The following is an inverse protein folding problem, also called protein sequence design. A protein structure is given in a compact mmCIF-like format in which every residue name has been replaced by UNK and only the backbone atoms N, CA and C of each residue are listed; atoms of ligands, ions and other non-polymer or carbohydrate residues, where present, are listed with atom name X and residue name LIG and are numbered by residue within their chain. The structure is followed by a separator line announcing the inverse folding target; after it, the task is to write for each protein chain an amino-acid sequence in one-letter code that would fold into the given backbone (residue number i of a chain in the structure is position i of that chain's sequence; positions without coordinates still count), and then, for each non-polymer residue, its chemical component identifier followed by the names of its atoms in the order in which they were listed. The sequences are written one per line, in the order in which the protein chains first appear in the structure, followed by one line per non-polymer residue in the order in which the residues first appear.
data_IF_892962510271
#
_entry.id   IF_892962510271
#
_cell.length_a   1.000
_cell.length_b   1.000
_cell.length_c   1.000
_cell.angle_alpha   90.00
_cell.angle_beta   90.00
_cell.angle_gamma   90.00
#
_symmetry.space_group_name_H-M   'P 1'
#
loop_
_entity.id
_entity.type
_entity.pdbx_description
1 polymer ?
#
# COMPACT_ATOMS: atom_id res chain seq x y z
N UNK A 1 12.35 2.16 5.84
CA UNK A 1 10.77 1.45 6.32
C UNK A 1 9.21 2.18 5.07
N UNK A 2 8.95 1.17 4.77
CA UNK A 2 7.78 1.76 3.71
C UNK A 2 6.89 1.99 4.57
N UNK A 3 5.52 2.97 4.99
CA UNK A 3 4.22 3.41 5.23
C UNK A 3 3.48 3.73 4.47
N UNK A 4 2.57 4.07 5.03
CA UNK A 4 1.26 4.91 4.11
C UNK A 4 -0.17 3.95 4.45
N UNK A 5 -1.16 4.87 3.77
CA UNK A 5 -2.36 4.74 3.85
C UNK A 5 -3.35 5.19 2.47
N UNK A 6 -4.63 4.26 2.55
CA UNK A 6 -5.58 4.67 1.76
C UNK A 6 -6.64 4.79 2.15
N UNK A 7 -7.86 5.72 1.39
CA UNK A 7 -8.96 5.22 1.41
C UNK A 7 -9.75 5.80 0.26
N UNK A 8 -10.45 4.89 0.07
CA UNK A 8 -11.60 4.88 -0.93
C UNK A 8 -12.54 6.37 -0.89
N UNK A 9 -12.22 7.22 -1.63
CA UNK A 9 -13.40 8.54 -1.81
C UNK A 9 -14.28 7.64 -2.85
N UNK A 10 -15.92 7.01 -2.34
CA UNK A 10 -17.20 7.05 -3.30
C UNK A 10 -17.99 8.05 -3.07
N UNK A 11 -18.44 8.75 -3.97
CA UNK A 11 -19.39 9.76 -4.11
C UNK A 11 -20.94 9.10 -4.69
N UNK A 12 -20.80 7.94 -4.19
CA UNK A 12 -22.09 7.63 -4.77
C UNK A 12 -23.41 6.99 -3.53
N UNK A 13 -22.24 6.58 -2.64
CA UNK A 13 -22.94 5.60 -1.22
C UNK A 13 -23.05 6.18 -0.13
N UNK A 14 -24.31 6.75 0.01
CA UNK A 14 -25.40 6.66 1.02
C UNK A 14 -25.21 5.66 1.87
N UNK A 15 -24.43 6.34 3.00
CA UNK A 15 -23.84 5.40 4.31
C UNK A 15 -24.43 4.36 4.59
N UNK A 16 -24.62 3.39 3.50
CA UNK A 16 -25.22 1.89 4.38
C UNK A 16 -25.22 0.50 3.06
N UNK A 17 -24.45 1.13 2.33
CA UNK A 17 -24.29 0.08 0.85
C UNK A 17 -22.95 -0.87 1.27
N UNK A 18 -23.28 -2.05 1.69
CA UNK A 18 -21.88 -3.25 1.58
C UNK A 18 -21.50 -2.92 0.28
N UNK A 19 -20.58 -2.12 0.36
CA UNK A 19 -19.41 -1.90 -0.37
C UNK A 19 -18.29 -2.88 0.00
N UNK A 20 -18.14 -3.78 -1.38
CA UNK A 20 -17.00 -5.00 -0.90
C UNK A 20 -15.70 -4.02 -0.84
N UNK A 21 -15.54 -3.19 -1.21
CA UNK A 21 -13.86 -2.14 -0.60
C UNK A 21 -13.06 -2.14 -1.95
N UNK A 22 -11.86 -2.02 -1.48
CA UNK A 22 -10.51 -1.91 -2.44
C UNK A 22 -9.72 -3.35 -1.85
N UNK A 23 -9.03 -4.00 -3.00
CA UNK A 23 -8.37 -4.89 -2.65
C UNK A 23 -6.97 -3.75 -2.71
N UNK A 24 -6.12 -4.05 -1.61
CA UNK A 24 -4.74 -3.55 -1.64
C UNK A 24 -3.63 -4.06 -1.94
N UNK A 25 -2.74 -4.06 -2.47
CA UNK A 25 -1.55 -5.44 -2.81
C UNK A 25 0.05 -4.55 -2.79
N UNK A 26 0.84 -4.62 -1.70
CA UNK A 26 2.41 -4.25 -1.64
C UNK A 26 2.97 -5.45 -2.78
N UNK A 27 3.87 -5.31 -3.68
CA UNK A 27 4.84 -6.31 -4.19
C UNK A 27 6.49 -5.93 -4.50
N UNK A 28 7.55 -6.78 -4.13
CA UNK A 28 8.61 -5.91 -3.99
C UNK A 28 9.32 -6.52 -5.33
N UNK A 29 10.32 -6.28 -5.95
CA UNK A 29 10.96 -6.25 -7.53
C UNK A 29 11.28 -8.12 -6.91
N UNK A 30 11.38 -8.11 -8.76
CA UNK A 30 10.28 -9.53 -9.10
C UNK A 30 9.19 -10.74 -8.20
N UNK A 31 8.13 -9.65 -7.76
CA UNK A 31 7.30 -9.90 -8.07
C UNK A 31 5.90 -10.18 -6.73
N UNK A 32 7.32 -11.00 -5.76
CA UNK A 32 6.80 -11.71 -4.41
C UNK A 32 5.34 -9.92 -3.53
N UNK A 33 4.61 -10.78 -3.23
CA UNK A 33 3.99 -9.81 -2.27
C UNK A 33 4.42 -9.52 -0.98
N UNK A 34 5.00 -8.34 -0.42
CA UNK A 34 4.80 -7.98 0.89
C UNK A 34 3.93 -7.44 1.95
N UNK A 35 2.81 -7.03 1.16
CA UNK A 35 1.86 -6.93 2.22
C UNK A 35 0.32 -7.06 1.18
N UNK A 36 -0.54 -7.21 1.58
CA UNK A 36 -1.93 -7.39 1.30
C UNK A 36 -3.29 -7.27 1.68
N UNK A 37 -3.74 -6.27 1.64
CA UNK A 37 -5.74 -6.02 2.41
C UNK A 37 -6.53 -6.57 1.56
N UNK A 38 -7.78 -6.73 1.78
CA UNK A 38 -9.09 -7.46 0.83
C UNK A 38 -9.76 -6.21 1.47
N UNK A 39 -11.03 -5.91 0.81
CA UNK A 39 -12.35 -5.39 0.94
C UNK A 39 -12.28 -4.42 1.68
N UNK A 40 -11.32 -3.41 1.85
CA UNK A 40 -11.19 -2.60 2.64
C UNK A 40 -11.74 -0.92 1.88
N UNK A 41 -13.04 -0.39 2.75
CA UNK A 41 -12.52 1.02 2.32
C UNK A 41 -11.47 2.36 2.57
N UNK A 42 -10.99 1.32 3.57
CA UNK A 42 -9.55 2.63 3.95
C UNK A 42 -8.72 1.72 5.02
N UNK A 43 -7.46 1.52 4.99
CA UNK A 43 -6.47 1.57 5.62
C UNK A 43 -4.99 2.01 6.09
N UNK A 44 -4.63 1.33 6.76
CA UNK A 44 -2.84 1.92 7.34
C UNK A 44 -1.88 0.76 7.14
N UNK A 45 -1.09 0.95 6.50
CA UNK A 45 -0.14 -0.25 5.75
C UNK A 45 1.20 0.53 6.29
N UNK A 46 2.16 -0.62 7.35
CA UNK A 46 3.73 -0.51 6.63
C UNK A 46 4.11 -2.19 6.55
N UNK A 47 5.46 -2.02 6.09
CA UNK A 47 6.34 -2.94 5.92
C UNK A 47 7.74 -2.54 5.47
N UNK A 48 8.88 -3.50 5.85
CA UNK A 48 10.07 -3.59 5.87
C UNK A 48 10.67 -3.79 4.47
N UNK A 49 11.14 -3.08 3.19
CA UNK A 49 11.71 -3.36 2.31
C UNK A 49 12.22 -4.49 2.15
N UNK A 50 12.25 -5.82 2.40
CA UNK A 50 13.61 -6.91 2.45
C UNK A 50 14.64 -6.94 1.17
N UNK A 51 14.56 -5.78 0.69
CA UNK A 51 15.50 -5.84 -0.86
C UNK A 51 15.06 -4.61 -1.93
N UNK A 52 16.20 -3.94 -1.89
CA UNK A 52 16.37 -2.52 -2.97
C UNK A 52 15.56 -2.44 -4.29
N UNK A 53 14.97 -1.85 -5.00
CA UNK A 53 14.47 -1.58 -6.16
C UNK A 53 13.24 -1.38 -5.74
N UNK A 54 12.48 -1.49 -7.31
CA UNK A 54 11.20 -0.71 -7.61
C UNK A 54 10.03 -1.66 -6.54
N UNK A 55 9.04 -0.82 -6.02
CA UNK A 55 8.10 -2.01 -5.41
C UNK A 55 6.93 -1.42 -6.27
N UNK A 56 5.88 -2.16 -6.46
CA UNK A 56 4.65 -1.77 -6.50
C UNK A 56 3.33 -2.24 -6.06
N UNK A 57 2.39 -0.89 -5.91
CA UNK A 57 0.99 -0.73 -5.08
C UNK A 57 0.04 -1.12 -6.15
N UNK A 58 -0.85 -2.02 -5.90
CA UNK A 58 -1.85 -2.13 -6.71
C UNK A 58 -3.21 -2.11 -5.88
N UNK A 59 -4.24 -1.10 -6.23
CA UNK A 59 -5.26 -1.28 -5.82
C UNK A 59 -6.50 -1.88 -6.82
N UNK A 60 -7.24 -2.53 -6.22
CA UNK A 60 -8.14 -3.38 -7.23
C UNK A 60 -9.44 -2.96 -6.51
N UNK A 61 -10.54 -2.69 -7.83
CA UNK A 61 -11.58 -2.78 -7.32
C UNK A 61 -12.44 -4.15 -7.99
N UNK A 62 -12.72 -4.56 -6.49
CA UNK A 62 -13.36 -6.29 -7.36
C UNK A 62 -14.79 -5.92 -8.26
N UNK A 63 -15.28 -4.93 -7.78
CA UNK A 63 -16.44 -4.33 -8.48
C UNK A 63 -16.23 -3.34 -10.11
N UNK A 64 -17.13 -4.08 -10.80
CA UNK A 64 -16.23 -2.91 -12.16
C UNK A 64 -16.53 -1.45 -12.45
N UNK A 65 -16.98 -1.19 -11.30
CA UNK A 65 -17.39 0.32 -11.08
C UNK A 65 -16.58 1.43 -11.27
N UNK A 66 -16.48 2.64 -11.08
CA UNK A 66 -15.42 3.71 -11.08
C UNK A 66 -15.48 4.33 -9.67
N UNK A 67 -13.95 4.28 -9.12
CA UNK A 67 -14.16 4.44 -7.52
C UNK A 67 -12.75 5.36 -7.39
N UNK A 68 -12.87 6.11 -6.58
CA UNK A 68 -11.63 7.22 -6.79
C UNK A 68 -11.04 6.66 -5.49
N UNK A 69 -9.65 6.37 -4.95
CA UNK A 69 -8.64 6.28 -3.76
C UNK A 69 -7.65 7.24 -3.68
N UNK A 70 -7.21 8.00 -2.65
CA UNK A 70 -6.70 8.77 -2.24
C UNK A 70 -5.85 7.67 -1.52
N UNK A 71 -4.33 8.15 -1.70
CA UNK A 71 -3.33 7.35 -0.91
C UNK A 71 -2.15 7.91 -0.75
N UNK A 72 -1.25 7.68 0.53
CA UNK A 72 -0.37 8.41 1.08
C UNK A 72 1.05 7.40 1.02
N UNK A 73 2.20 7.38 0.29
CA UNK A 73 3.23 6.41 0.51
C UNK A 73 4.35 7.07 1.11
N UNK A 74 4.76 6.77 2.12
CA UNK A 74 6.07 7.42 2.96
C UNK A 74 6.82 6.03 3.03
N UNK A 75 8.48 6.48 2.10
CA UNK A 75 9.41 6.18 2.45
C UNK A 75 10.68 6.88 2.95
N UNK A 76 10.97 5.54 4.55
CA UNK A 76 11.53 6.35 5.42
C UNK A 76 13.24 5.74 5.21
N UNK A 77 13.70 5.84 6.01
CA UNK A 77 15.10 5.89 6.27
C UNK A 77 15.45 4.03 6.21
N UNK A 78 15.92 3.80 4.56
CA UNK A 78 16.10 2.30 4.20
C UNK A 78 17.56 2.20 5.11
N UNK A 79 18.23 1.98 5.93
CA UNK A 79 19.56 1.85 5.86
C UNK A 79 20.44 0.64 4.87
N UNK A 80 21.06 1.42 3.90
CA UNK A 80 21.90 0.74 2.92
C UNK A 80 22.93 0.48 3.85
N UNK A 81 23.47 -0.87 3.60
CA UNK A 81 24.66 -1.96 4.18
C UNK A 81 25.92 -0.89 3.75
N UNK A 82 26.05 0.08 3.51
CA UNK A 82 27.03 1.12 3.44
C UNK A 82 26.80 2.20 4.76
N UNK A 83 25.76 2.37 5.36
CA UNK A 83 25.47 3.25 6.12
C UNK A 83 25.90 2.75 7.76
N UNK A 84 26.43 1.18 7.57
CA UNK A 84 27.31 0.73 9.03
C UNK A 84 28.55 1.74 9.24
N UNK A 85 28.15 2.63 9.74
CA UNK A 85 29.25 3.38 10.29
C UNK A 85 30.59 2.66 11.17
N UNK A 86 31.68 2.96 10.37
CA UNK A 86 32.94 2.75 10.88
C UNK A 86 33.26 3.59 11.97
N UNK A 87 32.96 3.37 13.21
CA UNK A 87 33.70 3.30 14.33
C UNK A 87 34.88 2.96 14.44
N UNK A 88 35.73 4.20 14.30
CA UNK A 88 37.09 3.96 14.02
C UNK A 88 37.61 4.12 15.47
#
# INVERSE_FOLDING_TARGET
MVSGNFVAIDHDIFWSSDHPGIDFTATAPGGSIVFSLKGTSGDKFAFKAPKSGMYKFCFRNPVSTHETVSFYIHVGHIPNEHDLAKDG
#
